data_IF_015787029480
#
_entry.id   IF_015787029480
#
_cell.length_a   1.000
_cell.length_b   1.000
_cell.length_c   1.000
_cell.angle_alpha   90.00
_cell.angle_beta   90.00
_cell.angle_gamma   90.00
#
_symmetry.space_group_name_H-M   'P 1'
#
loop_
_entity.id
_entity.type
_entity.pdbx_description
1 polymer ?
#
# COMPACT_ATOMS: atom_id res chain seq x y z
N UNK A 1 42.14 -46.05 8.14
CA UNK A 1 42.06 -45.03 7.00
C UNK A 1 41.77 -45.24 5.92
N UNK A 2 40.92 -44.80 5.27
CA UNK A 2 40.76 -44.80 3.70
C UNK A 2 40.41 -43.30 3.96
N UNK A 3 40.73 -43.17 2.61
CA UNK A 3 40.94 -41.89 1.27
C UNK A 3 40.36 -41.89 0.70
N UNK A 4 40.04 -40.18 -0.33
CA UNK A 4 38.89 -39.55 -0.47
C UNK A 4 37.76 -39.83 -1.70
N UNK A 5 36.63 -39.05 -1.90
CA UNK A 5 35.83 -38.97 -2.69
C UNK A 5 35.84 -37.34 -2.76
N UNK A 6 36.12 -36.63 -3.88
CA UNK A 6 35.72 -35.69 -4.57
C UNK A 6 34.45 -35.48 -5.27
N UNK A 7 33.05 -34.98 -4.94
CA UNK A 7 32.66 -34.82 -6.50
C UNK A 7 31.57 -33.50 -6.24
N UNK A 8 31.18 -32.89 -7.15
CA UNK A 8 31.36 -31.61 -7.56
C UNK A 8 29.39 -31.59 -7.76
N UNK A 9 29.40 -30.00 -7.19
CA UNK A 9 28.42 -29.13 -7.70
C UNK A 9 26.70 -29.47 -7.25
N UNK A 10 26.71 -28.03 -6.74
CA UNK A 10 25.27 -27.03 -7.63
C UNK A 10 24.99 -25.87 -6.88
N UNK A 11 25.33 -24.75 -7.30
CA UNK A 11 24.33 -23.80 -7.26
C UNK A 11 22.48 -23.49 -7.83
N UNK A 12 22.10 -23.66 -6.61
CA UNK A 12 20.63 -23.31 -6.94
C UNK A 12 19.49 -22.01 -6.52
N UNK A 13 20.01 -21.45 -6.98
CA UNK A 13 19.08 -19.87 -6.48
C UNK A 13 17.85 -20.16 -6.27
N UNK A 14 17.38 -19.80 -5.28
CA UNK A 14 16.05 -20.07 -5.23
C UNK A 14 15.44 -19.09 -5.05
N UNK A 15 14.85 -18.98 -6.13
CA UNK A 15 13.70 -18.43 -6.87
C UNK A 15 12.64 -17.71 -5.68
N UNK A 16 12.78 -16.52 -5.45
CA UNK A 16 11.34 -15.84 -4.56
C UNK A 16 10.44 -15.58 -6.00
N UNK A 17 9.44 -16.95 -5.90
CA UNK A 17 8.17 -16.41 -6.93
C UNK A 17 7.15 -16.34 -5.80
N UNK A 18 7.02 -15.26 -6.07
CA UNK A 18 5.58 -14.05 -5.67
C UNK A 18 4.54 -14.97 -6.38
N UNK A 19 4.11 -16.12 -6.01
CA UNK A 19 2.60 -16.86 -6.17
C UNK A 19 1.72 -16.79 -5.39
N UNK A 20 0.91 -15.39 -7.14
CA UNK A 20 -0.32 -15.09 -6.71
C UNK A 20 -1.30 -15.75 -6.26
N UNK A 21 -1.70 -15.67 -5.28
CA UNK A 21 -2.92 -16.43 -4.45
C UNK A 21 -4.60 -15.57 -4.74
N UNK A 22 -5.19 -15.92 -5.24
CA UNK A 22 -6.67 -15.88 -5.87
C UNK A 22 -7.17 -15.53 -4.25
N UNK A 23 -7.48 -14.44 -4.06
CA UNK A 23 -8.49 -14.15 -2.45
C UNK A 23 -9.55 -14.77 -2.35
N UNK A 24 -9.11 -16.09 -1.34
CA UNK A 24 -10.08 -16.74 -0.53
C UNK A 24 -11.07 -16.07 0.26
N UNK A 25 -12.02 -15.54 -0.23
CA UNK A 25 -13.16 -15.06 0.87
C UNK A 25 -13.50 -15.88 1.96
N UNK A 26 -12.81 -15.57 3.29
CA UNK A 26 -12.82 -16.83 4.39
C UNK A 26 -13.67 -15.83 5.35
N UNK A 27 -14.53 -16.91 6.27
CA UNK A 27 -15.32 -16.75 7.14
C UNK A 27 -15.33 -15.77 8.11
N UNK A 28 -15.78 -14.57 8.53
CA UNK A 28 -14.98 -13.36 9.30
C UNK A 28 -15.80 -13.53 10.48
N UNK A 29 -16.31 -14.19 11.35
CA UNK A 29 -17.21 -14.48 12.08
C UNK A 29 -16.49 -15.09 13.52
N UNK A 30 -15.35 -16.16 13.19
CA UNK A 30 -14.23 -16.76 14.23
C UNK A 30 -12.66 -16.09 14.23
N UNK A 31 -12.46 -14.91 13.45
CA UNK A 31 -11.19 -14.46 13.09
C UNK A 31 -10.69 -13.68 14.33
N UNK A 32 -11.70 -13.15 15.13
CA UNK A 32 -11.63 -11.83 15.70
C UNK A 32 -10.77 -12.01 17.28
N UNK A 33 -10.95 -13.22 17.58
CA UNK A 33 -10.47 -13.76 18.93
C UNK A 33 -8.78 -13.72 19.17
N UNK A 34 -7.70 -13.47 18.19
CA UNK A 34 -6.06 -13.36 18.25
C UNK A 34 -6.58 -11.39 18.25
N UNK A 35 -5.37 -11.58 19.33
CA UNK A 35 -5.07 -10.28 19.59
C UNK A 35 -4.52 -9.68 18.60
N UNK A 36 -4.50 -8.23 17.54
CA UNK A 36 -3.95 -7.69 16.58
C UNK A 36 -4.65 -8.42 15.44
N UNK A 37 -5.39 -8.89 15.11
CA UNK A 37 -6.17 -9.04 13.79
C UNK A 37 -7.58 -8.26 13.07
N UNK A 38 -7.96 -7.55 14.94
CA UNK A 38 -8.79 -7.11 14.65
C UNK A 38 -8.49 -5.15 14.13
N UNK A 39 -6.87 -5.04 14.33
CA UNK A 39 -6.36 -3.85 14.06
C UNK A 39 -6.26 -4.33 12.31
N UNK A 40 -5.47 -5.78 11.84
CA UNK A 40 -5.49 -5.46 10.37
C UNK A 40 -7.16 -5.50 9.70
N UNK A 41 -8.06 -5.70 10.02
CA UNK A 41 -9.37 -5.74 9.80
C UNK A 41 -9.61 -4.39 9.33
N UNK A 42 -9.36 -3.62 10.53
CA UNK A 42 -9.49 -2.49 10.96
C UNK A 42 -8.76 -1.11 9.80
N UNK A 43 -7.50 -1.81 9.40
CA UNK A 43 -6.97 -1.44 8.41
C UNK A 43 -6.84 -1.53 7.15
N UNK A 44 -7.68 -2.46 6.99
CA UNK A 44 -8.30 -2.80 5.63
C UNK A 44 -9.67 -2.67 5.31
N UNK A 45 -10.26 -1.80 6.00
CA UNK A 45 -11.31 -1.12 6.02
C UNK A 45 -11.42 0.66 5.63
N UNK A 46 -9.71 1.01 6.40
CA UNK A 46 -9.23 2.42 6.11
C UNK A 46 -8.76 2.17 4.42
N UNK A 47 -7.96 1.02 4.30
CA UNK A 47 -7.53 1.15 3.03
C UNK A 47 -8.49 1.59 1.76
N UNK A 48 -9.45 0.39 2.03
CA UNK A 48 -10.78 0.98 0.86
C UNK A 48 -11.37 1.98 0.80
N UNK A 49 -11.46 2.63 2.37
CA UNK A 49 -12.07 4.12 2.00
C UNK A 49 -10.84 4.91 1.48
N UNK A 50 -9.45 4.62 1.66
CA UNK A 50 -8.95 5.78 0.88
C UNK A 50 -8.86 5.71 -1.24
N UNK A 51 -9.56 5.23 -1.38
CA UNK A 51 -9.93 5.01 -2.66
C UNK A 51 -8.80 5.13 -3.80
N UNK A 52 -7.83 4.33 -3.13
CA UNK A 52 -6.22 4.36 -4.32
C UNK A 52 -6.97 3.61 -5.12
N UNK A 53 -5.78 3.50 -6.48
CA UNK A 53 -5.83 3.00 -7.25
C UNK A 53 -6.29 1.68 -7.05
N UNK A 54 -7.25 0.75 -7.75
CA UNK A 54 -7.80 -0.51 -7.81
C UNK A 54 -6.36 -1.82 -7.86
N UNK A 55 -5.68 -1.17 -8.19
CA UNK A 55 -4.17 -2.28 -8.45
C UNK A 55 -3.55 -2.41 -7.27
N UNK A 56 -3.05 -1.28 -6.64
CA UNK A 56 -2.53 -0.69 -5.27
C UNK A 56 -3.35 -0.91 -4.08
N UNK A 57 -4.46 -1.15 -4.37
CA UNK A 57 -5.38 -1.33 -2.76
C UNK A 57 -5.43 -2.38 -2.76
N UNK A 58 -5.82 -3.42 -3.94
CA UNK A 58 -5.77 -5.02 -4.01
C UNK A 58 -4.48 -5.44 -3.28
N UNK A 59 -3.53 -4.79 -3.52
CA UNK A 59 -2.04 -5.99 -3.05
C UNK A 59 -2.02 -5.42 -2.32
N UNK A 60 -2.10 -4.28 -1.51
CA UNK A 60 -1.91 -4.07 -0.25
C UNK A 60 -2.96 -4.39 0.88
N UNK A 61 -3.83 -4.74 0.55
CA UNK A 61 -5.41 -5.53 1.28
C UNK A 61 -4.48 -7.16 1.05
N UNK A 62 -4.04 -7.69 -0.09
CA UNK A 62 -3.60 -9.07 0.07
C UNK A 62 -2.66 -8.82 1.18
N UNK A 63 -1.27 -7.89 1.08
CA UNK A 63 -0.91 -8.48 1.87
C UNK A 63 -0.91 -8.24 3.73
N UNK A 64 -2.04 -7.35 3.69
CA UNK A 64 -2.49 -7.72 5.50
C UNK A 64 -3.41 -8.96 5.44
N UNK A 65 -4.28 -9.24 4.46
CA UNK A 65 -4.50 -10.24 4.39
C UNK A 65 -3.37 -11.64 4.75
N UNK A 66 -2.63 -11.57 4.32
CA UNK A 66 -1.56 -12.97 4.37
C UNK A 66 -0.81 -12.52 6.25
N UNK A 67 -0.64 -10.99 6.35
CA UNK A 67 -0.23 -11.05 8.01
C UNK A 67 -1.60 -11.37 8.74
N UNK A 68 -2.61 -10.81 8.24
CA UNK A 68 -3.56 -11.70 9.55
C UNK A 68 -3.25 -13.32 9.44
N UNK A 69 -3.19 -13.98 8.80
CA UNK A 69 -3.02 -15.48 8.51
C UNK A 69 -1.82 -15.82 9.31
N UNK A 70 -1.06 -14.92 9.48
CA UNK A 70 0.27 -15.11 9.63
C UNK A 70 0.07 -14.98 11.53
N UNK A 71 -0.37 -14.19 11.85
CA UNK A 71 -1.11 -13.81 13.05
C UNK A 71 -2.17 -15.14 13.60
N UNK A 72 -2.79 -15.86 12.84
CA UNK A 72 -3.39 -16.94 13.50
C UNK A 72 -2.93 -17.83 13.52
N UNK A 73 -1.89 -18.20 12.10
CA UNK A 73 -1.15 -19.33 12.11
C UNK A 73 -0.02 -19.77 13.32
N UNK A 74 0.77 -18.79 13.62
CA UNK A 74 1.89 -18.80 14.39
C UNK A 74 1.57 -17.90 15.65
N UNK A 75 0.33 -17.93 16.26
CA UNK A 75 0.25 -17.18 17.46
C UNK A 75 0.77 -17.44 18.77
N UNK A 76 1.19 -18.92 18.60
CA UNK A 76 2.40 -19.01 20.11
C UNK A 76 3.85 -18.12 19.28
N UNK A 77 4.57 -18.37 18.51
CA UNK A 77 5.73 -18.08 17.83
C UNK A 77 6.10 -16.57 17.82
N UNK A 78 4.42 -15.75 17.92
CA UNK A 78 4.63 -14.24 17.85
C UNK A 78 3.97 -13.86 19.28
N UNK A 79 4.74 -13.25 19.62
CA UNK A 79 3.30 -12.80 21.07
C UNK A 79 2.84 -11.70 20.62
N UNK A 80 1.49 -11.88 21.70
CA UNK A 80 0.34 -10.76 21.26
C UNK A 80 1.09 -9.64 21.43
N UNK A 81 1.54 -8.97 22.19
CA UNK A 81 2.40 -7.89 22.60
C UNK A 81 3.07 -7.17 21.31
N UNK A 82 3.68 -8.15 20.57
CA UNK A 82 4.87 -8.29 19.85
C UNK A 82 3.39 -7.44 18.26
N UNK A 83 2.75 -8.59 18.08
CA UNK A 83 1.70 -7.84 16.82
C UNK A 83 0.82 -6.78 16.93
N UNK A 84 0.91 -6.53 18.58
CA UNK A 84 -0.13 -5.20 18.45
C UNK A 84 1.30 -4.16 18.21
N UNK A 85 1.99 -3.93 19.02
CA UNK A 85 3.32 -3.37 18.88
C UNK A 85 3.93 -2.92 17.32
N UNK A 86 3.84 -4.07 16.51
CA UNK A 86 3.85 -4.31 15.00
C UNK A 86 3.01 -3.47 14.12
N UNK A 87 1.77 -3.61 14.07
CA UNK A 87 0.28 -3.01 14.28
C UNK A 87 0.37 -1.48 14.33
N UNK A 88 0.93 -1.26 15.96
CA UNK A 88 0.43 0.64 15.94
C UNK A 88 2.10 1.29 15.45
N UNK A 89 3.14 0.87 15.13
CA UNK A 89 4.26 1.71 15.67
C UNK A 89 4.77 1.22 14.04
N UNK A 90 4.42 0.19 13.29
CA UNK A 90 5.18 -0.06 11.72
C UNK A 90 3.82 0.03 10.62
N UNK A 91 3.06 -0.79 11.00
CA UNK A 91 1.98 -1.07 10.02
C UNK A 91 0.69 0.03 9.88
N UNK A 92 0.40 0.56 10.70
CA UNK A 92 -0.68 1.70 10.70
C UNK A 92 0.19 2.50 10.37
N UNK A 93 1.11 3.06 10.45
CA UNK A 93 2.39 4.54 9.79
C UNK A 93 2.47 4.50 8.85
N UNK A 94 2.94 3.25 8.20
CA UNK A 94 3.24 3.19 6.90
C UNK A 94 1.79 2.85 6.28
N UNK A 95 0.56 2.87 6.35
CA UNK A 95 -0.63 3.06 5.55
C UNK A 95 -0.59 4.36 6.04
N UNK A 96 -0.70 5.52 6.95
CA UNK A 96 -1.45 6.66 6.64
C UNK A 96 -0.14 7.28 6.14
N UNK A 97 1.22 6.96 6.28
CA UNK A 97 2.02 7.83 5.08
C UNK A 97 2.10 7.42 3.36
N UNK A 98 1.00 6.38 2.79
CA UNK A 98 0.88 6.12 2.07
C UNK A 98 -0.22 7.29 1.57
N UNK A 99 -1.10 7.00 2.16
CA UNK A 99 -2.36 7.89 2.40
C UNK A 99 -1.95 9.43 2.05
N UNK A 100 -1.27 9.80 2.99
CA UNK A 100 -0.82 11.30 3.16
C UNK A 100 0.11 11.61 1.78
N UNK A 101 1.06 11.31 1.57
CA UNK A 101 1.91 11.39 -0.15
C UNK A 101 0.66 11.50 -1.10
N UNK A 102 -0.53 10.16 -1.19
CA UNK A 102 -1.64 10.59 -2.17
C UNK A 102 -2.02 12.02 -2.03
N UNK A 103 -2.58 12.37 -1.58
CA UNK A 103 -3.06 13.14 -0.91
C UNK A 103 -2.50 14.50 -0.82
N UNK A 104 -0.96 14.53 -0.80
CA UNK A 104 0.34 15.74 -0.96
C UNK A 104 0.34 15.82 -2.83
N UNK A 105 0.44 14.51 -3.45
CA UNK A 105 0.68 14.71 -4.84
C UNK A 105 -0.90 15.20 -5.80
N UNK A 106 -1.79 15.09 -5.42
CA UNK A 106 -3.40 15.59 -5.75
C UNK A 106 -3.59 17.09 -5.48
N UNK A 107 -2.83 17.61 -4.32
CA UNK A 107 -2.88 18.89 -4.20
C UNK A 107 -2.19 19.29 -5.05
N UNK A 108 -0.94 19.36 -4.98
CA UNK A 108 -0.02 19.58 -5.90
C UNK A 108 -0.21 19.60 -7.58
N UNK A 109 -0.87 18.48 -7.89
CA UNK A 109 -1.27 18.59 -9.74
C UNK A 109 -2.67 19.85 -9.42
N UNK A 110 -3.36 19.87 -8.67
CA UNK A 110 -4.69 20.65 -8.90
C UNK A 110 -3.90 22.13 -8.86
N UNK A 111 -2.92 22.51 -8.00
CA UNK A 111 -2.44 23.67 -7.65
C UNK A 111 -1.40 24.25 -9.16
N UNK A 112 -0.89 23.20 -9.91
CA UNK A 112 -0.07 23.26 -10.92
C UNK A 112 -1.30 23.41 -12.04
N UNK A 113 -2.40 22.50 -12.21
CA UNK A 113 -3.19 22.79 -13.18
C UNK A 113 -4.35 24.12 -13.09
N UNK A 114 -4.65 24.92 -11.92
CA UNK A 114 -5.28 26.28 -11.56
C UNK A 114 -4.35 27.49 -12.02
N UNK A 115 -3.14 27.28 -12.03
CA UNK A 115 -2.11 28.17 -12.34
C UNK A 115 -2.05 28.10 -13.17
N UNK A 116 -1.92 27.06 -14.60
CA UNK A 116 -2.26 27.20 -15.98
C UNK A 116 -3.65 27.97 -16.21
N UNK A 117 -4.64 27.39 -15.85
CA UNK A 117 -6.12 27.84 -16.12
C UNK A 117 -5.69 29.82 -16.09
N UNK A 118 -4.95 29.98 -15.02
CA UNK A 118 -4.99 31.07 -14.75
C UNK A 118 -4.40 32.36 -15.38
N UNK A 119 -2.97 31.87 -15.77
CA UNK A 119 -2.68 32.36 -17.21
C UNK A 119 -2.91 32.45 -18.05
N UNK A 120 -3.66 31.57 -18.81
CA UNK A 120 -4.38 31.79 -19.53
C UNK A 120 -5.71 32.46 -19.83
N UNK A 121 -6.39 32.54 -19.05
CA UNK A 121 -7.45 33.45 -18.82
C UNK A 121 -6.59 34.76 -18.98
N UNK A 122 -5.59 35.30 -17.88
CA UNK A 122 -4.96 36.34 -18.66
C UNK A 122 -4.39 36.77 -19.85
N UNK A 123 -3.92 35.73 -20.22
CA UNK A 123 -3.55 35.81 -21.66
C UNK A 123 -4.85 36.36 -22.50
N UNK A 124 -5.74 35.70 -22.38
CA UNK A 124 -7.21 36.02 -23.30
C UNK A 124 -7.78 37.08 -23.25
N UNK A 125 -7.58 37.48 -21.88
CA UNK A 125 -8.25 39.04 -21.57
C UNK A 125 -7.48 40.05 -22.44
N UNK A 126 -6.11 39.60 -22.55
CA UNK A 126 -5.07 40.88 -22.46
C UNK A 126 -4.82 40.74 -24.16
N UNK A 127 -5.85 39.74 -24.82
CA UNK A 127 -5.87 40.07 -26.74
C UNK A 127 -7.17 40.35 -26.33
N UNK A 128 -7.93 40.02 -26.08
CA UNK A 128 -9.31 40.80 -25.82
C UNK A 128 -8.94 42.25 -26.37
N UNK A 129 -8.86 43.20 -24.82
CA UNK A 129 -7.99 44.67 -24.66
C UNK A 129 -7.21 45.19 -26.07
N UNK A 130 -6.47 44.50 -26.36
CA UNK A 130 -5.61 44.77 -27.54
C UNK A 130 -6.28 44.62 -28.70
N UNK A 131 -7.28 43.94 -29.08
CA UNK A 131 -8.20 44.15 -29.55
C UNK A 131 -9.20 45.35 -29.82
N UNK A 132 -9.85 45.40 -28.50
CA UNK A 132 -10.50 46.82 -28.37
C UNK A 132 -9.62 48.23 -28.20
N UNK A 133 -8.77 48.14 -28.32
CA UNK A 133 -7.53 49.48 -28.50
C UNK A 133 -7.27 49.51 -29.60
N UNK A 134 -7.57 48.89 -30.76
CA UNK A 134 -7.35 49.15 -31.97
C UNK A 134 -8.28 49.43 -33.00
N UNK A 135 -9.85 49.66 -32.97
CA UNK A 135 -10.77 49.90 -32.61
C UNK A 135 -11.04 51.63 -32.93
#
# INVERSE_FOLDING_TARGET
>A
MPNPVEDDSSQKDKDMSFSSTKSQKLPLEAMSKVSGVNIIETLINQVIDFNLDPVVSDDLIACLQELSKIYMNKTRDIKASVRDFLNDKVISPLIKLIQDQETYHLSNIYDIKSRLVDVDARQYQAKIRQCESTI
#
